data_IF_917185620773
#
_entry.id   IF_917185620773
#
_cell.length_a   1.000
_cell.length_b   1.000
_cell.length_c   1.000
_cell.angle_alpha   90.00
_cell.angle_beta   90.00
_cell.angle_gamma   90.00
#
_symmetry.space_group_name_H-M   'P 1'
#
loop_
_entity.id
_entity.type
_entity.pdbx_description
1 polymer ?
#
# COMPACT_ATOMS: atom_id res chain seq x y z
N UNK A 1 -43.43 20.74 9.19
CA UNK A 1 -42.28 20.07 8.76
C UNK A 1 -41.62 19.00 9.76
N UNK A 2 -41.55 17.87 9.62
CA UNK A 2 -40.53 17.76 11.09
C UNK A 2 -39.40 18.39 10.84
N UNK A 3 -38.86 17.97 12.25
CA UNK A 3 -37.53 18.75 12.74
C UNK A 3 -36.54 18.03 12.61
N UNK A 4 -35.72 18.91 12.17
CA UNK A 4 -34.19 18.43 11.22
C UNK A 4 -34.23 16.70 12.45
N UNK A 5 -33.69 16.78 13.93
CA UNK A 5 -33.33 15.89 14.49
C UNK A 5 -34.55 14.74 14.37
N UNK A 6 -35.46 15.08 13.85
CA UNK A 6 -36.56 13.63 13.81
C UNK A 6 -36.53 12.80 13.13
N UNK A 7 -35.41 13.77 11.76
CA UNK A 7 -35.00 12.99 10.49
C UNK A 7 -33.70 12.21 10.75
N UNK A 8 -32.93 12.66 11.73
CA UNK A 8 -31.57 12.03 12.07
C UNK A 8 -31.74 10.67 13.11
N UNK A 9 -32.88 11.19 13.81
CA UNK A 9 -33.17 9.77 14.56
C UNK A 9 -34.13 8.55 13.77
N UNK A 10 -34.87 8.88 13.44
CA UNK A 10 -35.46 7.83 12.08
C UNK A 10 -34.14 6.84 10.81
N UNK A 11 -33.35 7.99 10.75
CA UNK A 11 -32.52 7.57 9.62
C UNK A 11 -31.30 6.39 10.92
N UNK A 12 -31.17 7.00 12.19
CA UNK A 12 -30.35 5.95 12.46
C UNK A 12 -30.71 4.59 13.26
N UNK A 13 -32.24 4.96 13.31
CA UNK A 13 -32.64 3.55 13.69
C UNK A 13 -32.82 3.06 12.59
N UNK A 14 -33.13 3.06 11.40
CA UNK A 14 -33.17 2.78 10.05
C UNK A 14 -32.03 1.55 9.78
N UNK A 15 -30.88 2.21 9.79
CA UNK A 15 -29.28 2.07 9.92
C UNK A 15 -28.92 0.45 10.68
N UNK A 16 -29.30 1.01 11.82
CA UNK A 16 -29.29 -0.13 12.97
C UNK A 16 -30.12 -1.40 12.72
N UNK A 17 -31.23 -1.12 12.28
CA UNK A 17 -32.30 -2.31 11.96
C UNK A 17 -31.72 -2.90 10.61
N UNK A 18 -30.90 -2.54 9.61
CA UNK A 18 -30.43 -3.47 8.44
C UNK A 18 -29.44 -4.43 8.86
N UNK A 19 -28.59 -3.10 10.12
CA UNK A 19 -27.38 -4.27 10.49
C UNK A 19 -27.83 -5.24 11.14
N UNK A 20 -28.90 -5.41 11.99
CA UNK A 20 -29.33 -6.41 12.57
C UNK A 20 -29.92 -7.55 11.85
N UNK A 21 -31.05 -7.07 10.58
CA UNK A 21 -31.64 -8.03 9.80
C UNK A 21 -30.04 -8.62 8.68
N UNK A 22 -28.78 -7.72 8.67
CA UNK A 22 -27.71 -8.22 7.65
C UNK A 22 -26.82 -9.62 8.29
N UNK A 23 -27.19 -9.39 9.82
CA UNK A 23 -26.04 -10.02 10.41
C UNK A 23 -26.93 -11.56 11.10
N UNK A 24 -28.40 -11.28 11.18
CA UNK A 24 -29.09 -12.32 11.41
C UNK A 24 -29.44 -13.09 10.12
N UNK A 25 -29.05 -12.78 8.82
CA UNK A 25 -28.54 -13.46 7.62
C UNK A 25 -27.61 -13.98 7.06
N UNK A 26 -26.53 -13.35 7.53
CA UNK A 26 -24.86 -14.24 7.64
C UNK A 26 -25.21 -15.37 9.02
N UNK A 27 -25.80 -15.07 9.86
CA UNK A 27 -26.10 -15.88 10.66
C UNK A 27 -26.63 -17.61 10.46
N UNK A 28 -27.51 -17.77 9.81
CA UNK A 28 -28.40 -18.33 9.25
C UNK A 28 -27.98 -18.54 7.55
N UNK A 29 -27.36 -18.57 6.76
CA UNK A 29 -26.50 -19.08 5.48
C UNK A 29 -25.18 -19.49 5.26
N UNK A 30 -25.09 -20.58 5.32
CA UNK A 30 -24.07 -21.73 5.34
C UNK A 30 -22.99 -20.55 4.19
N UNK A 31 -21.68 -21.48 4.76
CA UNK A 31 -20.42 -20.21 3.71
C UNK A 31 -20.22 -20.03 2.83
N UNK A 32 -21.55 -20.62 1.53
CA UNK A 32 -21.09 -20.40 0.43
C UNK A 32 -21.72 -18.91 -0.19
N UNK A 33 -22.47 -18.10 0.85
CA UNK A 33 -23.49 -17.51 0.47
C UNK A 33 -22.99 -16.14 1.19
N UNK A 34 -21.53 -16.26 2.12
CA UNK A 34 -21.29 -14.89 3.36
C UNK A 34 -20.99 -13.67 2.31
N UNK A 35 -19.93 -13.73 1.01
CA UNK A 35 -19.59 -12.43 0.32
C UNK A 35 -20.51 -11.45 0.26
N UNK A 36 -21.22 -11.54 -0.80
CA UNK A 36 -22.09 -10.73 -0.80
C UNK A 36 -23.12 -9.61 0.34
N UNK A 37 -23.18 -10.74 1.22
CA UNK A 37 -23.41 -10.09 2.63
C UNK A 37 -22.29 -9.55 3.31
N UNK A 38 -21.36 -9.72 3.25
CA UNK A 38 -20.60 -9.35 4.31
C UNK A 38 -19.72 -7.94 2.87
N UNK A 39 -20.22 -7.61 1.43
CA UNK A 39 -20.15 -6.49 0.99
C UNK A 39 -21.01 -5.27 1.27
N UNK A 40 -22.32 -5.67 1.37
CA UNK A 40 -23.94 -5.21 2.34
C UNK A 40 -23.45 -4.75 3.49
N UNK A 41 -22.63 -5.69 4.80
CA UNK A 41 -22.46 -5.49 6.09
C UNK A 41 -21.65 -4.08 5.66
N UNK A 42 -20.40 -4.50 5.06
CA UNK A 42 -19.28 -3.17 5.10
C UNK A 42 -19.63 -1.65 4.54
N UNK A 43 -20.60 -1.95 3.89
CA UNK A 43 -21.29 -1.13 2.95
C UNK A 43 -22.16 -0.01 3.84
N UNK A 44 -22.78 -0.57 4.99
CA UNK A 44 -23.28 -0.30 6.04
C UNK A 44 -23.09 0.63 7.05
N UNK A 45 -21.71 -0.32 7.71
CA UNK A 45 -20.43 0.44 8.15
C UNK A 45 -19.78 1.40 7.95
N UNK A 46 -19.59 1.67 6.54
CA UNK A 46 -19.29 2.63 6.06
C UNK A 46 -20.20 4.27 5.94
N UNK A 47 -21.21 3.99 5.99
CA UNK A 47 -22.19 4.85 5.90
C UNK A 47 -22.51 5.51 7.29
N UNK A 48 -21.99 4.61 8.24
CA UNK A 48 -21.97 4.58 9.75
C UNK A 48 -21.32 5.93 9.95
N UNK A 49 -19.55 5.43 9.55
CA UNK A 49 -18.60 5.70 9.86
C UNK A 49 -18.50 7.48 9.34
N UNK A 50 -18.95 7.61 7.63
CA UNK A 50 -19.19 8.90 7.58
C UNK A 50 -20.06 9.75 7.82
N UNK A 51 -21.15 8.96 8.96
CA UNK A 51 -21.82 9.60 9.80
C UNK A 51 -21.27 10.58 11.36
N UNK A 52 -20.25 9.38 11.79
CA UNK A 52 -19.72 9.76 12.59
C UNK A 52 -18.53 11.12 11.99
N UNK A 53 -18.07 10.89 11.21
CA UNK A 53 -17.14 11.93 10.95
C UNK A 53 -17.37 13.19 10.33
N UNK A 54 -18.72 13.06 9.44
CA UNK A 54 -19.43 14.42 9.55
C UNK A 54 -19.82 15.26 10.49
N UNK A 55 -20.55 14.32 12.07
CA UNK A 55 -21.11 14.43 12.40
C UNK A 55 -19.68 15.15 13.75
N UNK A 56 -18.46 14.93 13.68
CA UNK A 56 -17.41 15.62 14.32
C UNK A 56 -16.60 16.34 13.53
N UNK A 57 -16.59 16.56 12.32
CA UNK A 57 -16.12 17.64 11.75
C UNK A 57 -17.47 18.82 11.97
N UNK A 58 -19.14 18.78 11.81
CA UNK A 58 -19.89 19.85 12.14
C UNK A 58 -19.36 20.43 14.15
N UNK A 59 -19.09 19.28 14.64
CA UNK A 59 -18.75 19.72 16.13
C UNK A 59 -17.68 20.32 16.48
N UNK A 60 -16.58 20.03 14.87
CA UNK A 60 -14.98 20.87 14.98
C UNK A 60 -14.88 22.29 14.50
N UNK A 61 -16.37 22.49 13.46
CA UNK A 61 -16.27 24.00 13.36
C UNK A 61 -17.20 24.46 13.42
N UNK A 62 -18.40 23.95 14.65
CA UNK A 62 -18.76 24.72 15.74
C UNK A 62 -17.88 25.11 17.00
N UNK A 63 -16.93 24.66 16.84
CA UNK A 63 -15.53 24.83 17.96
C UNK A 63 -14.73 25.79 17.71
N UNK A 64 -14.18 25.79 16.08
CA UNK A 64 -13.22 26.61 15.91
C UNK A 64 -13.21 28.16 15.29
N UNK A 65 -14.52 28.20 15.61
CA UNK A 65 -14.59 29.72 15.30
C UNK A 65 -13.73 30.94 17.03
N UNK A 66 -13.06 30.79 17.74
CA UNK A 66 -12.28 30.89 19.03
C UNK A 66 -10.92 30.61 18.72
N UNK A 67 -10.02 29.90 18.18
CA UNK A 67 -8.70 29.47 18.20
C UNK A 67 -7.97 29.53 17.10
N UNK A 68 -7.59 30.96 16.60
CA UNK A 68 -6.64 30.68 15.39
C UNK A 68 -5.26 31.07 15.60
N UNK A 69 -4.17 30.16 15.82
CA UNK A 69 -2.67 30.49 15.91
C UNK A 69 -2.00 29.44 16.58
N UNK A 70 -1.83 28.95 15.27
CA UNK A 70 -0.27 27.55 15.54
C UNK A 70 -0.07 27.18 14.08
N UNK A 71 1.04 27.65 13.63
CA UNK A 71 1.77 27.12 12.60
C UNK A 71 2.23 26.01 13.28
N UNK A 72 1.85 24.94 12.15
CA UNK A 72 2.54 23.40 12.36
C UNK A 72 4.01 23.40 11.53
N UNK A 73 5.07 22.67 12.37
CA UNK A 73 6.36 23.18 11.94
C UNK A 73 6.41 21.83 10.77
N UNK A 74 7.35 22.61 9.62
CA UNK A 74 7.26 21.78 8.72
C UNK A 74 8.82 20.46 9.02
N UNK A 75 8.61 19.42 8.69
CA UNK A 75 9.57 18.57 8.57
C UNK A 75 10.61 19.02 8.28
N UNK A 76 12.17 19.43 8.40
CA UNK A 76 13.21 19.83 7.90
C UNK A 76 13.98 18.59 7.30
N UNK A 77 13.96 18.78 5.73
CA UNK A 77 15.09 17.10 5.30
C UNK A 77 16.52 17.65 5.33
N UNK A 78 17.83 16.79 5.74
CA UNK A 78 18.65 16.94 6.19
C UNK A 78 19.81 16.54 5.09
N UNK A 79 19.45 17.79 3.89
CA UNK A 79 20.02 17.44 2.32
C UNK A 79 22.03 16.73 2.70
N UNK A 80 22.02 15.93 3.32
CA UNK A 80 23.79 15.10 3.18
C UNK A 80 23.45 14.68 2.10
N UNK A 81 24.99 14.34 1.57
CA UNK A 81 25.18 13.56 0.11
C UNK A 81 25.30 12.39 0.57
N UNK A 82 24.52 12.12 1.64
CA UNK A 82 23.91 10.64 1.79
C UNK A 82 22.87 10.30 1.52
N UNK A 83 22.28 10.92 0.99
CA UNK A 83 20.41 11.32 0.83
C UNK A 83 21.05 11.09 -0.93
N UNK A 84 21.91 11.66 -1.80
CA UNK A 84 21.79 11.32 -3.12
C UNK A 84 22.12 10.11 -4.03
N UNK A 85 22.95 9.27 -2.84
CA UNK A 85 23.29 8.06 -3.22
C UNK A 85 22.14 6.97 -2.80
N UNK A 86 20.98 7.02 -1.89
CA UNK A 86 20.67 6.36 -1.28
C UNK A 86 19.55 5.57 -2.66
N UNK A 87 19.19 5.96 -3.68
CA UNK A 87 18.70 5.21 -4.66
C UNK A 87 19.47 3.87 -5.15
N UNK A 88 20.46 4.81 -5.39
CA UNK A 88 21.94 3.46 -5.77
C UNK A 88 22.30 2.21 -4.83
N UNK A 89 22.05 2.64 -3.22
CA UNK A 89 22.78 1.82 -2.39
C UNK A 89 20.91 0.89 -2.25
N UNK A 90 20.39 1.37 -2.28
CA UNK A 90 19.00 0.29 -2.35
C UNK A 90 18.84 -0.74 -3.12
N UNK A 91 18.95 -0.41 -5.02
CA UNK A 91 18.92 -1.13 -5.95
C UNK A 91 20.56 -1.97 -6.06
N UNK A 92 21.78 -1.96 -5.46
CA UNK A 92 22.67 -2.60 -5.61
C UNK A 92 22.19 -3.32 -4.14
N UNK A 93 21.61 -3.60 -3.27
CA UNK A 93 21.03 -4.22 -2.37
C UNK A 93 20.04 -5.04 -3.02
N UNK A 94 19.30 -5.13 -3.56
CA UNK A 94 18.48 -5.95 -4.46
C UNK A 94 18.89 -6.63 -5.21
N UNK A 95 20.16 -5.58 -5.78
CA UNK A 95 20.80 -6.65 -6.76
C UNK A 95 21.50 -7.83 -6.08
N UNK A 96 22.30 -7.88 -4.85
CA UNK A 96 22.75 -8.68 -3.74
C UNK A 96 22.01 -9.89 -4.00
N UNK A 97 20.39 -9.56 -3.26
CA UNK A 97 19.41 -10.39 -2.99
C UNK A 97 18.77 -11.04 -4.22
N UNK A 98 18.82 -10.41 -5.19
CA UNK A 98 18.93 -11.73 -6.35
C UNK A 98 19.84 -12.35 -6.94
N UNK A 99 20.82 -12.25 -6.64
CA UNK A 99 22.28 -12.86 -6.55
C UNK A 99 22.25 -14.09 -6.22
N UNK A 100 21.37 -13.68 -4.72
CA UNK A 100 21.89 -14.82 -3.19
C UNK A 100 20.66 -16.01 -3.26
N UNK A 101 19.72 -15.65 -4.63
CA UNK A 101 18.60 -16.26 -4.63
C UNK A 101 17.90 -16.78 -3.26
N UNK A 102 17.82 -15.51 -2.69
CA UNK A 102 16.94 -15.52 -1.24
C UNK A 102 15.50 -15.26 -1.76
N UNK A 103 14.68 -15.94 -0.89
CA UNK A 103 13.56 -16.33 -1.16
C UNK A 103 12.89 -16.12 0.06
N UNK A 104 11.29 -15.46 -0.71
CA UNK A 104 10.51 -14.68 0.59
C UNK A 104 9.02 -14.85 -0.28
N UNK A 105 7.97 -14.61 0.64
CA UNK A 105 6.68 -15.56 0.50
C UNK A 105 5.97 -14.20 0.23
N UNK A 106 5.39 -14.30 -1.20
CA UNK A 106 4.55 -13.36 -1.98
C UNK A 106 3.28 -13.13 -0.70
N UNK A 107 2.91 -11.80 -0.77
CA UNK A 107 1.56 -11.57 0.55
C UNK A 107 1.16 -10.39 -0.02
N UNK A 108 -0.17 -10.35 0.50
CA UNK A 108 -0.96 -8.73 0.03
C UNK A 108 -1.41 -8.77 1.58
N UNK A 109 -1.96 -7.52 1.83
CA UNK A 109 -2.30 -7.19 3.39
C UNK A 109 -4.14 -7.72 3.52
N UNK A 110 -4.64 -8.88 3.02
CA UNK A 110 -5.18 -9.65 3.13
C UNK A 110 -5.23 -10.59 4.31
N UNK A 111 -6.42 -10.52 5.47
CA UNK A 111 -6.43 -11.13 6.88
C UNK A 111 -5.88 -12.54 6.91
N UNK A 112 -5.81 -12.96 6.06
CA UNK A 112 -5.50 -14.81 5.93
C UNK A 112 -3.73 -14.62 5.89
N UNK A 113 -2.70 -13.95 5.48
CA UNK A 113 -1.68 -13.18 5.52
C UNK A 113 -1.31 -12.65 6.77
N UNK A 114 -1.84 -11.55 7.74
CA UNK A 114 -1.48 -11.34 8.54
C UNK A 114 -0.61 -12.30 9.57
N UNK A 115 -0.71 -13.28 9.55
CA UNK A 115 0.38 -14.41 10.36
C UNK A 115 1.78 -14.08 9.93
N UNK A 116 2.01 -13.62 9.06
CA UNK A 116 3.33 -14.00 8.09
C UNK A 116 3.65 -12.15 7.55
N UNK A 117 2.95 -11.45 8.18
CA UNK A 117 3.54 -10.06 7.78
C UNK A 117 4.52 -9.51 9.04
N UNK A 118 5.45 -10.09 9.19
CA UNK A 118 6.33 -9.93 10.06
C UNK A 118 7.27 -8.73 9.59
N UNK A 119 7.27 -7.62 8.81
CA UNK A 119 7.85 -6.78 8.33
C UNK A 119 6.31 -5.42 8.48
N UNK A 120 5.45 -5.43 8.14
CA UNK A 120 3.92 -4.53 8.86
C UNK A 120 4.05 -4.64 10.22
N UNK A 121 4.45 -5.58 11.34
CA UNK A 121 4.23 -6.23 12.23
C UNK A 121 5.51 -5.09 13.00
N UNK A 122 6.76 -5.60 12.19
CA UNK A 122 7.93 -4.77 12.94
C UNK A 122 7.72 -2.87 12.85
N UNK A 123 7.04 -2.41 11.30
CA UNK A 123 6.93 -1.04 11.06
C UNK A 123 5.51 -0.20 11.78
N UNK A 124 4.65 -1.35 11.86
CA UNK A 124 3.54 -0.77 13.29
C UNK A 124 4.29 -0.68 14.75
N UNK A 125 5.32 -1.22 14.93
CA UNK A 125 5.81 -1.58 16.18
C UNK A 125 6.12 -0.21 17.00
N UNK A 126 5.93 0.40 18.42
CA UNK A 126 6.50 1.61 18.65
C UNK A 126 7.46 2.17 18.65
N UNK A 127 8.18 0.72 19.43
CA UNK A 127 9.64 1.05 19.82
C UNK A 127 10.63 -0.02 18.45
N UNK A 128 11.51 0.48 17.89
CA UNK A 128 12.22 0.00 16.86
C UNK A 128 13.03 -1.05 18.08
N UNK A 129 12.87 -2.66 16.84
CA UNK A 129 13.42 -3.90 17.33
C UNK A 129 14.49 -4.57 16.26
N UNK A 130 14.69 -5.58 16.67
CA UNK A 130 15.48 -5.70 15.20
C UNK A 130 14.50 -6.43 13.40
N UNK A 131 15.09 -5.54 13.01
CA UNK A 131 14.37 -5.83 11.41
C UNK A 131 14.10 -7.77 11.24
N UNK A 132 12.90 -8.46 10.81
CA UNK A 132 12.86 -9.22 10.84
C UNK A 132 13.47 -9.65 9.64
N UNK A 133 14.28 -11.17 9.62
CA UNK A 133 15.35 -11.54 8.62
C UNK A 133 14.38 -12.14 7.17
N UNK A 134 15.00 -11.80 6.36
CA UNK A 134 14.34 -12.59 5.24
C UNK A 134 14.14 -14.11 4.48
N UNK A 135 13.04 -14.95 3.77
CA UNK A 135 12.88 -16.21 4.37
C UNK A 135 11.91 -16.70 3.88
N UNK A 136 11.73 -17.49 3.57
CA UNK A 136 10.74 -18.44 2.99
C UNK A 136 9.49 -18.14 3.84
N UNK A 137 9.07 -17.70 4.81
CA UNK A 137 8.30 -17.82 5.75
C UNK A 137 7.91 -16.21 5.84
N UNK A 138 8.66 -15.06 5.47
CA UNK A 138 8.77 -13.96 5.65
C UNK A 138 7.60 -13.12 4.32
N UNK A 139 6.30 -13.20 5.27
CA UNK A 139 5.67 -12.70 3.85
C UNK A 139 5.34 -11.09 3.66
N UNK A 140 5.67 -10.68 2.70
CA UNK A 140 5.86 -9.39 2.09
C UNK A 140 5.04 -8.81 0.59
N UNK A 141 4.57 -7.70 0.59
CA UNK A 141 4.46 -7.56 -1.04
C UNK A 141 5.73 -6.39 -1.16
N UNK A 142 5.30 -6.42 -2.67
CA UNK A 142 6.48 -6.04 -3.54
C UNK A 142 7.38 -4.27 -2.87
N UNK A 143 6.29 -3.58 -2.38
CA UNK A 143 6.73 -2.30 -1.78
C UNK A 143 7.43 -2.25 -0.63
N UNK A 144 7.18 -3.87 0.18
CA UNK A 144 7.81 -3.95 1.49
C UNK A 144 8.96 -4.47 1.03
N UNK A 145 9.23 -5.45 0.38
CA UNK A 145 10.49 -5.77 0.09
C UNK A 145 11.88 -4.79 -0.53
N UNK A 146 10.87 -3.80 -1.48
CA UNK A 146 11.97 -2.64 -1.57
C UNK A 146 12.17 -1.58 0.16
N UNK A 147 11.32 -0.95 0.64
CA UNK A 147 11.37 -0.70 1.74
C UNK A 147 12.24 -1.42 3.03
N UNK A 148 11.92 -2.56 3.02
CA UNK A 148 13.12 -3.84 3.86
C UNK A 148 14.32 -3.43 3.92
N UNK A 149 14.87 -3.48 2.49
CA UNK A 149 16.23 -3.65 1.75
C UNK A 149 16.43 -2.27 1.96
N UNK A 150 15.52 -1.11 1.70
CA UNK A 150 16.25 0.70 2.99
C UNK A 150 16.74 0.59 3.88
N UNK A 151 15.95 -0.21 4.73
CA UNK A 151 15.94 -0.04 6.28
C UNK A 151 17.03 -0.62 6.53
N UNK A 152 17.52 -2.14 5.75
CA UNK A 152 19.11 -2.59 5.88
C UNK A 152 19.93 -2.10 5.45
N UNK A 153 20.01 -1.58 4.62
CA UNK A 153 20.95 -0.40 3.79
C UNK A 153 21.15 0.89 4.60
N UNK A 154 20.56 0.89 6.03
CA UNK A 154 20.27 2.18 6.18
C UNK A 154 19.77 3.61 5.86
N UNK A 155 18.99 3.61 4.07
CA UNK A 155 18.73 4.58 3.70
C UNK A 155 17.42 4.90 4.36
N UNK A 156 16.03 4.67 5.29
CA UNK A 156 15.08 4.68 5.62
C UNK A 156 15.80 4.07 7.20
N UNK A 157 14.94 4.83 7.98
CA UNK A 157 14.87 4.57 9.54
C UNK A 157 13.34 3.89 9.50
N UNK A 158 13.63 2.97 10.79
CA UNK A 158 12.36 2.66 11.51
C UNK A 158 11.37 3.89 11.56
N UNK A 159 11.11 5.10 11.83
CA UNK A 159 10.25 5.76 12.31
C UNK A 159 9.79 6.52 10.41
N UNK A 160 10.53 6.50 9.47
CA UNK A 160 10.44 7.20 8.30
C UNK A 160 9.07 5.82 7.82
N UNK A 161 9.80 4.41 8.02
CA UNK A 161 8.87 3.45 7.37
C UNK A 161 7.29 3.28 8.01
N UNK A 162 7.74 3.77 9.85
CA UNK A 162 6.06 3.80 10.38
C UNK A 162 5.34 4.65 10.14
N UNK A 163 6.16 5.52 9.58
CA UNK A 163 5.65 7.50 9.21
C UNK A 163 4.24 7.10 7.67
N UNK A 164 4.53 5.57 7.04
CA UNK A 164 3.97 5.47 5.72
C UNK A 164 3.19 4.81 6.00
N UNK A 165 2.88 4.34 7.31
CA UNK A 165 1.58 3.45 7.87
C UNK A 165 0.73 3.87 9.10
N UNK A 166 0.89 5.09 8.77
CA UNK A 166 0.25 5.77 9.97
C UNK A 166 -1.33 5.94 9.86
N UNK A 167 -1.89 5.55 8.80
CA UNK A 167 -3.02 5.50 8.83
C UNK A 167 -3.54 3.85 9.19
N UNK A 168 -2.66 3.25 9.18
CA UNK A 168 -2.69 1.55 10.35
C UNK A 168 -2.53 1.52 11.60
N UNK A 169 -1.90 2.51 11.77
CA UNK A 169 -1.22 2.64 13.00
C UNK A 169 -1.84 3.02 14.59
N UNK A 170 -2.88 3.58 14.57
CA UNK A 170 -3.73 4.34 15.75
C UNK A 170 -4.64 2.84 16.10
N UNK A 171 -5.41 2.61 17.54
CA UNK A 171 -5.50 2.11 18.29
C UNK A 171 -6.63 1.34 17.66
N UNK A 172 -7.79 2.10 17.31
CA UNK A 172 -9.03 1.64 16.37
C UNK A 172 -8.82 0.82 15.19
N UNK A 173 -8.02 1.71 14.33
CA UNK A 173 -7.18 0.56 12.96
C UNK A 173 -6.62 -0.36 12.99
N UNK A 174 -5.79 -0.58 14.08
CA UNK A 174 -5.27 -1.36 14.59
C UNK A 174 -5.88 -2.79 14.68
N UNK A 175 -6.89 -2.33 15.56
CA UNK A 175 -7.96 -3.24 15.85
C UNK A 175 -9.08 -3.72 14.36
N UNK A 176 -8.94 -3.12 13.88
CA UNK A 176 -9.94 -3.24 12.37
C UNK A 176 -8.65 -4.12 11.60
N UNK A 177 -7.64 -3.66 11.85
CA UNK A 177 -6.59 -4.52 10.63
C UNK A 177 -6.10 -5.77 11.18
N UNK A 178 -6.38 -6.32 12.83
CA UNK A 178 -6.17 -7.71 12.98
C UNK A 178 -7.74 -8.14 12.24
N UNK A 179 -8.96 -7.73 12.35
CA UNK A 179 -9.82 -8.12 12.11
C UNK A 179 -9.78 -8.15 10.61
N UNK A 180 -9.12 -7.50 9.54
CA UNK A 180 -8.34 -7.87 8.42
C UNK A 180 -9.35 -6.51 7.30
N UNK A 181 -9.65 -5.77 7.66
CA UNK A 181 -10.06 -4.24 7.31
C UNK A 181 -8.85 -3.29 7.09
N UNK A 182 -8.75 -2.49 5.83
CA UNK A 182 -7.32 -1.57 5.72
C UNK A 182 -8.77 -0.09 5.64
N UNK A 183 -8.32 1.09 6.47
CA UNK A 183 -8.68 2.51 6.09
C UNK A 183 -9.37 2.11 4.43
N UNK A 184 -10.20 2.69 4.09
CA UNK A 184 -10.53 3.09 2.77
C UNK A 184 -9.06 4.29 2.05
N UNK A 185 -9.13 5.23 2.87
CA UNK A 185 -7.59 5.80 2.16
C UNK A 185 -6.30 5.54 1.81
N UNK A 186 -6.23 4.10 2.70
CA UNK A 186 -5.21 3.60 2.76
C UNK A 186 -4.15 3.18 1.47
N UNK A 187 -4.69 2.58 0.28
CA UNK A 187 -3.93 2.60 -1.12
C UNK A 187 -3.68 3.90 -1.52
N UNK A 188 -4.47 5.41 -1.08
CA UNK A 188 -3.96 6.31 -1.50
C UNK A 188 -3.23 7.00 -0.63
N UNK A 189 -2.58 6.17 0.42
CA UNK A 189 -1.94 6.90 1.19
C UNK A 189 -0.41 6.57 1.01
N UNK A 190 -0.16 5.02 0.76
CA UNK A 190 0.96 4.06 0.07
C UNK A 190 1.15 4.49 -0.88
N UNK A 191 0.51 4.96 -1.49
CA UNK A 191 0.95 5.50 -3.27
C UNK A 191 2.04 6.62 -3.36
N UNK A 192 0.83 7.98 -2.69
CA UNK A 192 1.77 9.20 -2.03
C UNK A 192 2.78 8.57 -1.15
N UNK A 193 3.19 8.54 -0.52
CA UNK A 193 4.09 7.72 0.72
C UNK A 193 5.04 6.99 -0.50
N UNK A 194 4.83 5.99 -1.40
CA UNK A 194 6.27 5.66 -2.37
C UNK A 194 6.88 6.77 -3.33
N UNK A 195 5.82 7.10 -3.60
CA UNK A 195 6.25 8.42 -4.77
C UNK A 195 6.34 9.85 -4.63
N UNK A 196 6.92 10.35 -3.47
CA UNK A 196 6.76 11.49 -2.81
C UNK A 196 7.03 12.45 -3.83
N UNK A 197 7.77 12.36 -4.62
CA UNK A 197 9.36 13.75 -5.51
C UNK A 197 9.27 13.16 -6.35
N UNK A 198 8.96 14.35 -8.03
CA UNK A 198 9.48 14.60 -9.01
C UNK A 198 8.71 13.28 -9.88
N UNK A 199 7.47 12.65 -9.41
CA UNK A 199 6.89 11.88 -10.63
C UNK A 199 6.21 12.10 -11.60
N UNK A 200 7.01 11.11 -12.76
CA UNK A 200 6.13 11.09 -13.97
C UNK A 200 5.70 10.16 -14.87
N UNK A 201 4.95 10.22 -15.80
CA UNK A 201 4.26 8.98 -16.73
C UNK A 201 5.47 8.01 -17.57
N UNK A 202 5.21 7.09 -17.34
CA UNK A 202 5.91 6.24 -18.29
C UNK A 202 5.38 5.83 -19.26
N UNK A 203 5.63 6.30 -20.57
CA UNK A 203 4.97 6.12 -21.60
C UNK A 203 5.79 5.20 -22.43
N UNK A 204 5.48 4.11 -22.49
CA UNK A 204 5.95 2.59 -23.21
C UNK A 204 5.49 3.09 -24.94
N UNK A 205 6.82 2.69 -25.74
CA UNK A 205 6.33 2.66 -26.82
C UNK A 205 7.24 4.34 -27.43
N UNK A 206 6.91 5.57 -26.88
CA UNK A 206 7.44 6.57 -26.96
C UNK A 206 9.29 6.62 -26.33
N UNK A 207 9.89 6.56 -27.74
CA UNK A 207 11.50 6.58 -27.43
C UNK A 207 11.87 8.04 -26.93
N UNK A 208 11.27 9.28 -27.18
CA UNK A 208 11.42 10.16 -26.96
C UNK A 208 11.15 11.01 -25.54
N UNK A 209 10.49 9.74 -24.86
CA UNK A 209 9.85 9.98 -23.39
C UNK A 209 11.20 9.99 -22.37
N UNK A 210 10.92 11.12 -21.13
CA UNK A 210 11.68 10.35 -20.19
C UNK A 210 11.75 8.86 -19.66
N UNK A 211 12.96 8.29 -19.48
CA UNK A 211 12.95 6.96 -18.43
C UNK A 211 13.52 6.99 -17.48
N UNK A 212 12.86 6.16 -16.58
CA UNK A 212 13.69 5.96 -15.40
C UNK A 212 14.94 5.44 -15.24
N UNK A 213 15.90 6.11 -13.89
CA UNK A 213 17.17 5.70 -13.87
C UNK A 213 17.23 4.75 -12.85
N UNK A 214 18.17 4.22 -13.17
CA UNK A 214 18.59 3.38 -11.38
C UNK A 214 18.47 3.84 -10.47
N UNK A 215 17.70 2.53 -9.54
CA UNK A 215 17.09 3.62 -8.13
C UNK A 215 15.84 4.56 -8.40
N UNK A 216 15.47 4.46 -9.16
CA UNK A 216 13.47 5.22 -9.88
C UNK A 216 12.60 4.10 -9.01
N UNK A 217 11.71 4.39 -8.32
CA UNK A 217 10.57 3.78 -8.20
C UNK A 217 9.68 3.21 -9.52
N UNK A 218 9.40 2.70 -9.56
CA UNK A 218 8.20 2.84 -10.64
C UNK A 218 6.70 1.53 -10.04
N UNK A 219 5.54 2.32 -10.65
CA UNK A 219 4.26 1.71 -9.98
C UNK A 219 3.82 2.48 -10.77
N UNK A 220 2.54 0.83 -10.86
CA UNK A 220 1.70 0.60 -11.53
C UNK A 220 0.04 1.27 -10.96
N UNK A 221 -0.50 2.27 -11.29
CA UNK A 221 -1.86 2.83 -10.84
C UNK A 221 -2.73 1.62 -10.78
N UNK A 222 -3.18 0.93 -9.66
CA UNK A 222 -4.05 -0.26 -9.39
C UNK A 222 -5.11 0.42 -8.84
N UNK A 223 -6.49 -0.06 -9.52
CA UNK A 223 -7.80 0.64 -9.17
C UNK A 223 -8.00 -0.30 -7.48
N UNK A 224 -8.63 0.48 -6.63
CA UNK A 224 -9.35 -0.21 -5.45
C UNK A 224 -8.04 -0.62 -4.54
N UNK A 225 -8.92 -2.02 -3.62
CA UNK A 225 -7.82 -2.76 -2.63
C UNK A 225 -6.98 -3.51 -3.23
N UNK A 226 -6.41 -3.66 -4.27
CA UNK A 226 -5.52 -4.82 -4.77
C UNK A 226 -4.52 -5.08 -5.21
N UNK A 227 -4.32 -3.88 -6.42
CA UNK A 227 -3.09 -4.70 -7.26
C UNK A 227 -2.40 -2.97 -7.97
N UNK A 228 -2.04 -2.22 -6.98
CA UNK A 228 -0.70 -1.83 -7.26
C UNK A 228 0.41 -2.65 -6.72
N UNK A 229 1.54 -2.32 -7.81
CA UNK A 229 2.40 -3.03 -7.92
C UNK A 229 3.72 -2.11 -7.80
N UNK A 230 4.48 -2.31 -7.15
CA UNK A 230 6.02 -1.49 -7.18
C UNK A 230 7.01 -2.36 -7.59
N UNK A 231 8.42 -2.02 -8.49
CA UNK A 231 9.41 -2.32 -8.88
C UNK A 231 10.20 -1.01 -8.71
N UNK A 232 11.59 -1.72 -8.89
CA UNK A 232 13.13 -0.76 -8.92
C UNK A 232 13.83 -0.70 -10.14
N UNK A 233 13.88 0.02 -10.86
CA UNK A 233 14.45 0.33 -12.12
C UNK A 233 16.20 0.10 -12.01
N UNK A 234 16.76 -0.72 -12.77
CA UNK A 234 18.02 -1.28 -12.84
C UNK A 234 18.71 -0.12 -13.55
N UNK A 235 18.12 0.66 -14.19
CA UNK A 235 18.59 1.89 -15.25
C UNK A 235 19.33 1.11 -17.03
N UNK A 236 18.78 -0.19 -16.89
CA UNK A 236 18.88 -0.49 -18.16
C UNK A 236 17.86 -0.35 -18.92
N UNK A 237 17.78 -0.23 -19.90
CA UNK A 237 16.70 -0.10 -21.28
C UNK A 237 16.93 -1.67 -21.99
N UNK A 238 15.72 -2.47 -22.47
CA UNK A 238 16.02 -3.63 -23.00
C UNK A 238 15.24 -3.78 -24.13
N UNK A 239 15.79 -4.53 -25.39
CA UNK A 239 15.20 -4.15 -26.61
C UNK A 239 15.01 -3.19 -27.36
N UNK A 240 14.58 -2.60 -28.71
CA UNK A 240 14.13 -2.16 -29.75
C UNK A 240 13.07 -0.98 -28.83
N UNK A 241 12.57 -1.25 -28.20
CA UNK A 241 11.48 -0.35 -27.55
C UNK A 241 11.75 0.43 -26.49
N UNK A 242 13.26 0.28 -26.16
CA UNK A 242 13.48 0.73 -24.50
C UNK A 242 12.90 0.59 -23.53
N UNK A 243 12.70 -0.99 -23.12
CA UNK A 243 12.00 -1.59 -21.92
C UNK A 243 12.19 -1.41 -21.28
N UNK A 244 12.06 -0.64 -20.05
CA UNK A 244 13.08 -0.28 -18.89
C UNK A 244 13.22 -1.86 -17.76
N UNK A 245 14.13 -2.58 -17.92
CA UNK A 245 14.75 -3.07 -16.88
C UNK A 245 14.49 -2.76 -15.36
N UNK A 246 14.17 -3.95 -14.30
CA UNK A 246 13.69 -3.62 -13.25
C UNK A 246 13.88 -5.02 -12.31
N UNK A 247 14.00 -4.23 -11.24
CA UNK A 247 14.19 -5.31 -9.52
C UNK A 247 13.09 -5.49 -9.57
N UNK A 248 12.16 -6.65 -9.30
CA UNK A 248 10.25 -7.00 -8.73
C UNK A 248 10.85 -7.98 -7.93
N UNK A 249 10.24 -7.98 -7.20
CA UNK A 249 9.79 -8.86 -5.97
C UNK A 249 8.94 -10.18 -6.65
N UNK A 250 7.65 -9.57 -6.94
CA UNK A 250 6.14 -10.50 -7.85
C UNK A 250 5.48 -9.50 -8.57
N UNK A 251 5.30 -9.82 -10.06
CA UNK A 251 5.20 -11.26 -10.16
C UNK A 251 5.90 -11.58 -11.15
N UNK A 252 6.88 -12.97 -10.87
CA UNK A 252 7.73 -13.84 -11.95
C UNK A 252 6.66 -13.97 -12.78
N UNK A 253 8.17 -14.54 -14.23
CA UNK A 253 7.58 -14.54 -15.23
C UNK A 253 7.24 -16.35 -14.83
N UNK A 254 8.20 -17.05 -13.43
CA UNK A 254 8.60 -18.36 -13.52
C UNK A 254 7.75 -19.13 -12.21
N UNK A 255 6.62 -18.59 -11.76
CA UNK A 255 6.04 -18.90 -10.57
C UNK A 255 4.31 -18.78 -10.41
N UNK A 256 3.74 -19.25 -10.26
CA UNK A 256 2.32 -19.31 -10.27
C UNK A 256 1.69 -17.90 -9.53
N UNK A 257 0.49 -17.22 -10.31
CA UNK A 257 0.13 -16.02 -9.70
C UNK A 257 -1.10 -16.23 -8.56
N UNK A 258 -0.43 -16.89 -7.44
CA UNK A 258 -0.83 -17.02 -6.23
C UNK A 258 -0.61 -16.19 -5.25
N UNK A 259 -1.12 -15.64 -4.48
CA UNK A 259 -0.74 -15.17 -2.81
C UNK A 259 -0.22 -16.01 -2.14
N UNK A 260 0.66 -15.84 -1.24
CA UNK A 260 1.23 -17.17 -0.47
C UNK A 260 2.19 -18.07 -0.81
N UNK A 261 2.25 -17.87 -2.63
CA UNK A 261 3.43 -18.44 -2.71
C UNK A 261 4.85 -18.30 -2.32
N UNK A 262 5.94 -19.05 -2.37
CA UNK A 262 7.14 -18.57 -1.91
C UNK A 262 7.96 -18.87 -3.27
N UNK A 263 8.68 -17.79 -3.42
CA UNK A 263 9.79 -17.44 -4.59
C UNK A 263 10.77 -16.54 -4.46
N UNK A 264 11.59 -16.23 -4.87
CA UNK A 264 12.56 -15.47 -4.99
C UNK A 264 12.85 -14.19 -4.66
N UNK A 265 12.95 -13.42 -3.84
CA UNK A 265 12.92 -11.89 -3.24
C UNK A 265 12.69 -10.88 -4.13
N UNK A 266 14.29 -11.02 -5.16
CA UNK A 266 14.10 -10.64 -5.84
C UNK A 266 14.49 -10.79 -7.51
N UNK A 267 14.08 -10.48 -8.56
CA UNK A 267 13.92 -11.08 -9.86
C UNK A 267 14.30 -9.48 -10.51
N UNK A 268 15.03 -10.08 -12.02
CA UNK A 268 14.96 -9.36 -13.06
C UNK A 268 13.77 -9.37 -14.04
N UNK A 269 13.55 -8.16 -14.91
CA UNK A 269 12.95 -8.34 -15.87
C UNK A 269 12.59 -7.22 -16.35
N UNK A 270 11.19 -6.79 -16.99
CA UNK A 270 11.30 -5.70 -17.90
C UNK A 270 9.73 -5.17 -17.52
N UNK A 271 9.36 -3.52 -17.55
CA UNK A 271 7.79 -2.70 -17.38
C UNK A 271 7.21 -3.96 -18.21
N UNK A 272 7.36 -3.68 -19.44
CA UNK A 272 7.06 -4.61 -20.42
C UNK A 272 6.03 -6.26 -20.50
N UNK A 273 6.99 -6.87 -19.86
CA UNK A 273 6.84 -8.00 -19.08
C UNK A 273 6.01 -8.41 -17.99
N UNK A 274 6.35 -7.32 -17.13
CA UNK A 274 5.55 -7.02 -15.98
C UNK A 274 4.15 -6.39 -16.12
N UNK A 275 3.84 -5.76 -17.16
CA UNK A 275 2.11 -5.34 -16.92
C UNK A 275 1.23 -6.20 -16.91
N UNK A 276 1.11 -6.72 -18.29
CA UNK A 276 -0.17 -7.86 -18.11
C UNK A 276 -0.44 -8.13 -16.99
N UNK A 277 0.48 -9.37 -16.11
CA UNK A 277 0.41 -9.73 -14.93
C UNK A 277 -0.09 -8.69 -13.89
N UNK A 278 0.27 -7.03 -13.81
CA UNK A 278 -0.24 -6.60 -13.02
C UNK A 278 -1.88 -5.64 -13.11
N UNK A 279 -2.18 -5.44 -14.62
CA UNK A 279 -3.14 -4.99 -14.74
C UNK A 279 -4.09 -5.93 -15.27
N UNK A 280 -3.87 -7.49 -15.48
CA UNK A 280 -4.60 -8.55 -15.76
C UNK A 280 -4.78 -8.20 -17.55
N UNK A 281 -5.21 -9.78 -18.06
CA UNK A 281 -5.27 -10.36 -19.09
C UNK A 281 -6.03 -9.41 -19.76
N UNK A 282 -7.24 -8.46 -19.31
CA UNK A 282 -8.32 -7.51 -20.73
C UNK A 282 -8.43 -6.23 -19.79
N UNK A 283 -7.42 -5.46 -18.87
CA UNK A 283 -7.80 -4.28 -18.30
C UNK A 283 -6.92 -3.58 -19.31
N UNK A 284 -7.51 -2.15 -19.64
CA UNK A 284 -6.38 -0.89 -20.27
C UNK A 284 -5.45 -0.98 -19.31
N UNK A 285 -4.54 -0.98 -19.81
CA UNK A 285 -2.78 -0.47 -19.15
C UNK A 285 -2.77 0.69 -18.14
N UNK A 286 -3.03 0.56 -16.82
CA UNK A 286 -2.84 1.55 -15.64
C UNK A 286 -1.73 2.46 -15.98
N UNK A 287 -1.92 4.10 -15.49
CA UNK A 287 -0.58 4.66 -15.22
C UNK A 287 0.22 4.21 -14.81
N UNK A 288 1.54 3.80 -15.55
CA UNK A 288 2.54 4.09 -14.68
C UNK A 288 3.34 4.67 -14.72
N UNK A 289 3.22 5.15 -12.80
CA UNK A 289 4.55 6.14 -12.77
C UNK A 289 6.18 5.59 -12.52
N UNK A 290 6.49 6.88 -12.39
CA UNK A 290 8.29 6.48 -11.64
C UNK A 290 8.62 7.77 -11.23
N UNK A 291 10.06 7.42 -10.41
CA UNK A 291 10.17 8.95 -9.50
C UNK A 291 11.26 8.07 -8.70
N UNK A 292 11.57 9.45 -7.83
CA UNK A 292 12.48 8.92 -6.29
C UNK A 292 11.50 8.17 -5.37
N UNK A 293 11.77 7.64 -4.46
CA UNK A 293 11.52 6.92 -4.04
C UNK A 293 11.43 8.08 -2.65
N UNK A 294 10.81 7.49 -1.23
CA UNK A 294 10.71 8.20 0.26
C UNK A 294 11.78 8.17 0.74
N UNK A 295 13.24 8.41 0.24
CA UNK A 295 14.25 8.44 1.06
C UNK A 295 14.90 10.06 0.66
#
# INVERSE_FOLDING_TARGET
MPSREWRTELFGRLVSEMHRRVRDAIAGAGHVSEQPLRKTGAGLERLADDREDLDKRLARDLRWSDESGGVGDAVVPPGSSADRDAPLVVADALHRIHLSGEQAMWTNFLPRFLPYRDFERWALAKKEGPLPPLGPKSGMNCREMIMRVAVEAKVLTHAQVRAQYRSISGRRALRARQDGFLPYDFPQQMQRATLPHDTQHLVMGDRGAPRPKRGDLIMWEGWGEGNAHTAMATGRLIGPDLDPEVYSFWPPPKAPDIPGTVTDAVQITTVGTLTPFVSGPDSPTLPILFGRGPW
#
